data_IF_907612963274
#
_entry.id   IF_907612963274
#
_cell.length_a   1.000
_cell.length_b   1.000
_cell.length_c   1.000
_cell.angle_alpha   90.00
_cell.angle_beta   90.00
_cell.angle_gamma   90.00
#
_symmetry.space_group_name_H-M   'P 1'
#
loop_
_entity.id
_entity.type
_entity.pdbx_description
1 polymer ?
#
# COMPACT_ATOMS: atom_id res chain seq x y z
N UNK A 1 -3.28 15.30 -16.14
CA UNK A 1 -2.91 14.79 -15.15
C UNK A 1 -3.26 15.03 -13.88
N UNK A 2 -4.12 14.82 -13.27
CA UNK A 2 -4.40 15.61 -11.69
C UNK A 2 -3.56 15.37 -10.77
N UNK A 3 -2.43 16.26 -10.51
CA UNK A 3 -1.34 16.80 -9.52
C UNK A 3 -2.34 16.46 -7.90
N UNK A 4 -1.52 15.95 -6.94
CA UNK A 4 -1.57 15.26 -5.87
C UNK A 4 -1.42 16.71 -4.90
N UNK A 5 -2.32 17.22 -4.23
CA UNK A 5 -2.49 18.61 -3.40
C UNK A 5 -1.17 18.64 -2.29
N UNK A 6 -0.24 20.52 -2.97
CA UNK A 6 0.79 20.12 -1.86
C UNK A 6 0.31 20.38 -0.76
N UNK A 7 0.25 19.86 -0.10
CA UNK A 7 -0.40 19.86 1.77
C UNK A 7 0.36 18.92 2.43
N UNK A 8 0.77 18.82 3.72
CA UNK A 8 1.52 18.29 4.52
C UNK A 8 1.16 16.81 4.13
N UNK A 9 -0.16 16.11 4.06
CA UNK A 9 -0.27 14.71 3.92
C UNK A 9 -0.14 13.89 2.47
N UNK A 10 0.75 15.34 1.66
CA UNK A 10 1.14 14.26 0.44
C UNK A 10 2.73 14.87 0.21
N UNK A 11 3.41 15.62 1.17
CA UNK A 11 4.34 16.02 0.90
C UNK A 11 5.98 15.54 1.88
N UNK A 12 6.84 16.03 1.48
CA UNK A 12 8.33 15.46 2.10
C UNK A 12 8.06 13.64 2.33
N UNK A 13 8.04 13.56 3.73
CA UNK A 13 7.91 11.92 4.11
C UNK A 13 6.57 11.15 3.12
N UNK A 14 5.76 11.79 3.12
CA UNK A 14 3.96 11.56 2.97
C UNK A 14 4.03 11.58 1.45
N UNK A 15 5.03 12.13 0.50
CA UNK A 15 5.13 12.37 -0.98
C UNK A 15 4.76 10.47 -1.14
N UNK A 16 3.33 10.22 -2.35
CA UNK A 16 3.09 9.17 -2.77
C UNK A 16 4.05 8.20 -3.64
N UNK A 17 4.85 6.74 -3.73
CA UNK A 17 5.83 5.93 -4.13
C UNK A 17 5.04 6.11 -5.61
N UNK A 18 3.66 5.45 -5.28
CA UNK A 18 3.60 4.93 -6.59
C UNK A 18 3.16 4.18 -7.52
N UNK A 19 4.38 2.57 -6.42
CA UNK A 19 4.69 1.63 -7.41
C UNK A 19 4.81 0.46 -6.44
N UNK A 20 4.87 -0.51 -7.37
CA UNK A 20 5.07 -1.77 -7.34
C UNK A 20 6.80 -2.54 -7.10
N UNK A 21 6.54 -3.18 -6.48
CA UNK A 21 8.91 -4.29 -6.62
C UNK A 21 8.24 -5.59 -6.51
N UNK A 22 9.65 -6.38 -6.81
CA UNK A 22 9.54 -7.71 -6.73
C UNK A 22 11.46 -7.60 -7.17
N UNK A 23 12.21 -7.68 -6.27
CA UNK A 23 13.61 -7.57 -6.20
C UNK A 23 14.13 -8.75 -5.46
N UNK A 24 14.75 -9.69 -5.96
CA UNK A 24 15.52 -11.08 -5.43
C UNK A 24 16.87 -10.28 -5.65
N UNK A 25 17.58 -10.82 -4.27
CA UNK A 25 19.01 -10.54 -3.70
C UNK A 25 19.48 -9.02 -3.74
N UNK A 26 18.99 -7.94 -2.51
CA UNK A 26 19.21 -6.83 -2.78
C UNK A 26 20.83 -6.78 -2.00
N UNK A 27 20.97 -5.92 -2.89
CA UNK A 27 22.61 -5.21 -2.89
C UNK A 27 22.47 -5.19 -0.50
N UNK A 28 23.26 -5.63 0.24
CA UNK A 28 23.60 -5.90 1.74
C UNK A 28 24.95 -4.78 1.47
N UNK A 29 24.89 -3.96 2.69
CA UNK A 29 25.74 -3.24 3.25
C UNK A 29 26.38 -4.20 4.55
N UNK A 30 27.12 -4.42 5.15
CA UNK A 30 27.69 -5.21 6.21
C UNK A 30 27.19 -6.32 5.90
N UNK A 31 26.62 -7.64 7.13
CA UNK A 31 26.91 -8.98 6.84
C UNK A 31 25.35 -9.42 7.48
N UNK A 32 24.70 -10.51 7.11
CA UNK A 32 23.29 -10.98 7.42
C UNK A 32 23.72 -12.45 8.60
N UNK A 33 23.40 -11.63 10.11
CA UNK A 33 23.96 -12.94 11.08
C UNK A 33 23.46 -14.58 10.33
N UNK A 34 24.58 -15.52 10.14
CA UNK A 34 23.90 -16.77 9.99
C UNK A 34 23.23 -17.36 10.98
N UNK A 35 22.10 -18.09 9.79
CA UNK A 35 20.82 -18.60 10.79
C UNK A 35 20.11 -17.48 10.27
N UNK A 36 20.09 -16.28 10.22
CA UNK A 36 18.75 -15.16 10.38
C UNK A 36 17.93 -15.71 9.25
N UNK A 37 16.29 -16.25 9.12
CA UNK A 37 15.84 -16.65 8.34
C UNK A 37 14.12 -16.69 8.97
N UNK A 38 13.52 -15.67 7.44
CA UNK A 38 12.77 -15.00 7.91
C UNK A 38 11.63 -13.78 7.28
N UNK A 39 10.42 -13.38 7.30
CA UNK A 39 9.91 -12.28 7.14
C UNK A 39 9.70 -10.60 7.32
N UNK A 40 10.10 -9.54 7.44
CA UNK A 40 9.42 -8.83 7.87
C UNK A 40 8.64 -7.97 6.91
N UNK A 41 7.67 -7.43 7.80
CA UNK A 41 6.54 -6.54 6.81
C UNK A 41 6.00 -5.75 7.83
N UNK A 42 6.10 -4.60 6.72
CA UNK A 42 5.60 -3.40 7.26
C UNK A 42 4.50 -2.98 6.21
N UNK A 43 3.72 -2.26 6.96
CA UNK A 43 2.27 -1.76 5.91
C UNK A 43 2.45 -0.28 6.20
N UNK A 44 2.33 0.46 4.78
CA UNK A 44 2.08 1.56 4.84
C UNK A 44 0.86 2.25 3.93
N UNK A 45 0.29 3.84 4.13
CA UNK A 45 -0.45 4.08 3.13
C UNK A 45 0.10 4.73 1.72
N UNK A 46 0.13 4.45 0.89
CA UNK A 46 0.17 5.12 -0.70
C UNK A 46 -0.66 5.36 -1.46
N UNK A 47 -1.43 6.19 -1.36
CA UNK A 47 -2.73 6.85 -2.47
C UNK A 47 -2.26 6.37 -3.67
N UNK A 48 -2.83 5.77 -4.83
CA UNK A 48 -2.18 5.60 -6.13
C UNK A 48 -3.17 6.63 -7.24
N UNK A 49 -3.99 7.45 -6.68
CA UNK A 49 -4.16 8.52 -7.66
C UNK A 49 -4.60 9.82 -6.52
N UNK A 50 -4.53 10.65 -6.87
CA UNK A 50 -4.81 12.13 -6.01
C UNK A 50 -6.28 12.04 -5.73
N UNK A 51 -6.43 12.68 -4.19
CA UNK A 51 -7.85 12.42 -3.70
C UNK A 51 -8.64 13.74 -4.78
N UNK A 52 -10.18 13.24 -4.45
CA UNK A 52 -10.57 14.34 -5.32
C UNK A 52 -11.48 15.64 -4.65
N UNK A 53 -11.53 15.52 -3.49
CA UNK A 53 -11.08 16.72 -2.63
C UNK A 53 -9.90 16.78 -1.98
N UNK A 54 -9.42 18.07 -2.13
CA UNK A 54 -7.99 18.70 -1.41
C UNK A 54 -7.87 18.46 0.08
N UNK A 55 -8.49 18.20 1.05
CA UNK A 55 -8.49 17.80 2.06
C UNK A 55 -8.10 16.73 2.61
N UNK A 56 -8.55 15.62 1.81
CA UNK A 56 -7.47 13.90 2.62
C UNK A 56 -6.06 14.06 3.19
N UNK A 57 -6.35 12.74 4.01
CA UNK A 57 -5.03 12.60 4.87
C UNK A 57 -4.52 11.74 4.43
N UNK A 58 -3.14 11.47 4.71
CA UNK A 58 -2.17 10.19 4.15
C UNK A 58 -2.70 8.95 4.37
N UNK A 59 -2.98 8.79 5.64
CA UNK A 59 -3.86 7.72 6.17
C UNK A 59 -5.26 7.11 5.82
N UNK A 60 -5.66 8.05 4.37
CA UNK A 60 -6.86 7.43 3.71
C UNK A 60 -6.47 6.99 2.05
N UNK A 61 -4.95 6.94 2.45
CA UNK A 61 -4.28 6.27 0.97
C UNK A 61 -4.52 4.90 0.96
N UNK A 62 -4.28 4.18 -0.26
CA UNK A 62 -4.18 2.92 -0.66
C UNK A 62 -3.26 2.17 0.20
N UNK A 63 -3.98 0.95 0.79
CA UNK A 63 -2.56 -0.17 1.63
C UNK A 63 -1.55 -0.76 0.99
N UNK A 64 -0.20 -0.52 1.23
CA UNK A 64 0.97 -1.35 0.64
C UNK A 64 1.63 -1.67 1.62
N UNK A 65 1.99 -2.96 1.19
CA UNK A 65 2.83 -4.00 2.53
C UNK A 65 4.32 -4.12 0.98
N UNK A 66 5.19 -3.95 2.57
CA UNK A 66 6.71 -4.29 2.40
C UNK A 66 6.77 -5.39 2.61
N UNK A 67 7.46 -6.64 1.96
CA UNK A 67 8.09 -7.90 2.76
C UNK A 67 9.41 -7.77 2.55
N UNK A 68 10.29 -7.84 3.89
CA UNK A 68 12.24 -8.04 3.33
C UNK A 68 12.19 -9.82 3.41
N UNK A 69 12.23 -10.91 2.88
CA UNK A 69 12.59 -11.98 3.04
C UNK A 69 13.87 -12.24 3.25
N UNK A 70 14.41 -12.93 4.23
CA UNK A 70 15.93 -12.80 4.60
C UNK A 70 15.56 -14.71 4.51
N UNK A 71 16.98 -15.24 3.41
CA UNK A 71 17.22 -16.30 3.55
C UNK A 71 18.67 -16.63 3.25
N UNK A 72 19.46 -17.49 3.30
CA UNK A 72 20.75 -17.87 3.36
C UNK A 72 21.56 -16.77 2.88
N UNK A 73 21.86 -15.92 3.99
CA UNK A 73 22.46 -14.52 3.59
C UNK A 73 21.58 -13.43 2.50
N UNK A 74 20.76 -14.00 1.90
CA UNK A 74 20.35 -12.83 1.40
C UNK A 74 18.71 -12.48 1.64
N UNK A 75 18.89 -11.02 0.75
CA UNK A 75 17.50 -10.67 1.30
C UNK A 75 16.84 -10.31 -0.27
N UNK A 76 15.77 -10.74 -0.25
CA UNK A 76 14.38 -10.53 -1.20
C UNK A 76 13.18 -9.22 -0.49
N UNK A 77 12.75 -8.73 -1.39
CA UNK A 77 12.02 -7.40 -1.41
C UNK A 77 10.86 -7.47 -2.04
N UNK A 78 9.70 -7.93 -1.73
CA UNK A 78 8.49 -7.55 -2.38
C UNK A 78 7.87 -6.66 -1.93
N UNK A 79 7.37 -5.64 -2.97
CA UNK A 79 5.96 -4.22 -2.42
C UNK A 79 5.01 -4.31 -3.42
N UNK A 80 4.08 -4.30 -2.74
CA UNK A 80 2.56 -4.21 -3.23
C UNK A 80 1.83 -3.80 -2.22
N UNK A 81 0.71 -3.33 -3.36
CA UNK A 81 -0.71 -2.76 -2.92
C UNK A 81 -1.61 -3.56 -2.12
N UNK A 82 -2.29 -3.47 -1.13
CA UNK A 82 -3.29 -4.58 -1.12
C UNK A 82 -4.65 -4.39 -1.92
N UNK A 83 -5.26 -5.32 -2.65
CA UNK A 83 -5.70 -5.10 -3.80
C UNK A 83 -7.51 -5.11 -2.67
N UNK A 84 -7.68 -4.27 -2.35
CA UNK A 84 -9.31 -3.65 -1.51
C UNK A 84 -9.76 -3.72 -2.62
N UNK A 85 -11.12 -3.45 -2.50
CA UNK A 85 -12.40 -3.42 -3.61
C UNK A 85 -12.43 -1.61 -4.21
N UNK A 86 -11.76 -0.80 -3.03
CA UNK A 86 -11.83 0.73 -2.93
C UNK A 86 -10.69 0.59 -4.20
N UNK A 87 -9.34 -0.32 -4.05
CA UNK A 87 -8.40 0.06 -4.94
C UNK A 87 -8.66 -0.48 -6.00
N UNK A 88 -9.00 -1.40 -6.55
CA UNK A 88 -9.88 -2.24 -7.74
C UNK A 88 -11.02 -1.27 -8.61
N UNK A 89 -11.79 -0.57 -7.89
CA UNK A 89 -12.58 0.50 -8.36
C UNK A 89 -11.67 1.41 -8.76
N UNK A 90 -10.99 2.16 -7.81
CA UNK A 90 -10.21 3.69 -8.16
C UNK A 90 -8.68 3.07 -9.45
N UNK A 91 -8.68 1.75 -9.80
CA UNK A 91 -7.67 1.61 -10.57
C UNK A 91 -8.29 1.34 -12.15
N UNK A 92 -9.75 1.17 -12.12
CA UNK A 92 -10.84 0.61 -13.04
C UNK A 92 -11.20 1.85 -13.87
N UNK A 93 -11.56 2.94 -12.62
CA UNK A 93 -12.24 4.24 -13.24
C UNK A 93 -10.56 5.21 -13.98
N UNK A 94 -9.46 4.87 -13.37
CA UNK A 94 -8.71 5.87 -13.67
C UNK A 94 -8.14 7.09 -12.78
N UNK A 95 -9.43 7.38 -11.58
CA UNK A 95 -9.47 8.17 -10.90
C UNK A 95 -9.72 8.26 -9.17
N UNK A 96 -9.12 8.78 -8.61
CA UNK A 96 -9.23 9.35 -7.18
C UNK A 96 -10.85 9.34 -7.28
N UNK A 97 -11.43 8.13 -6.24
CA UNK A 97 -12.71 8.31 -5.94
C UNK A 97 -12.62 8.77 -4.69
N UNK A 98 -13.71 9.77 -4.09
CA UNK A 98 -13.57 10.20 -3.07
C UNK A 98 -13.46 9.38 -1.64
N UNK A 99 -13.40 9.26 -0.79
CA UNK A 99 -13.29 8.68 0.61
C UNK A 99 -13.99 7.41 0.85
N UNK A 100 -13.74 6.76 1.87
CA UNK A 100 -15.14 5.60 2.16
C UNK A 100 -16.67 5.77 2.13
N UNK A 101 -17.04 7.05 1.86
CA UNK A 101 -18.26 7.49 1.75
C UNK A 101 -18.58 6.74 0.54
N UNK A 102 -18.46 6.89 -0.36
CA UNK A 102 -18.63 6.66 -1.84
C UNK A 102 -18.57 5.03 -2.04
N UNK A 103 -17.98 4.56 -0.97
CA UNK A 103 -18.32 2.92 -1.29
C UNK A 103 -19.45 2.47 -0.54
N UNK A 104 -20.80 2.09 -1.24
CA UNK A 104 -22.26 1.10 -0.67
C UNK A 104 -21.39 0.52 0.70
N UNK A 105 -22.30 0.43 1.59
CA UNK A 105 -22.34 0.15 3.12
C UNK A 105 -22.66 -1.58 2.43
N UNK A 106 -23.23 -1.92 1.62
CA UNK A 106 -23.89 -2.75 1.06
C UNK A 106 -22.17 -4.16 1.01
N UNK A 107 -21.18 -3.74 0.46
CA UNK A 107 -20.58 -4.60 -0.01
C UNK A 107 -19.71 -5.08 0.86
N UNK A 108 -19.70 -4.34 2.55
CA UNK A 108 -19.06 -5.24 3.78
C UNK A 108 -19.53 -6.41 4.32
N UNK A 109 -20.72 -5.97 3.89
CA UNK A 109 -21.64 -7.28 5.08
C UNK A 109 -22.03 -8.44 4.68
N UNK A 110 -22.10 -8.98 3.59
CA UNK A 110 -21.44 -10.15 3.16
C UNK A 110 -20.82 -11.36 3.51
N UNK A 111 -19.40 -9.93 3.75
CA UNK A 111 -17.92 -10.82 3.99
C UNK A 111 -17.86 -11.11 5.03
N UNK A 112 -18.22 -10.23 5.88
CA UNK A 112 -17.92 -10.79 7.48
C UNK A 112 -18.52 -11.70 8.05
N UNK A 113 -19.90 -11.92 6.99
CA UNK A 113 -21.06 -12.58 7.73
C UNK A 113 -20.14 -14.40 7.60
N UNK A 114 -19.16 -14.19 7.04
CA UNK A 114 -18.68 -15.90 6.35
C UNK A 114 -17.74 -16.13 7.08
N UNK A 115 -17.09 -15.57 8.07
CA UNK A 115 -16.36 -15.79 9.19
C UNK A 115 -16.41 -15.85 10.20
N UNK A 116 -17.68 -15.62 10.89
CA UNK A 116 -18.47 -16.01 11.84
C UNK A 116 -18.68 -17.18 12.01
N UNK A 117 -19.32 -18.30 11.54
CA UNK A 117 -19.74 -19.39 11.38
C UNK A 117 -18.27 -20.39 12.12
#
# INVERSE_FOLDING_TARGET
MSKFPNTPSFTGNYTPARFEADVSDLIVEGEIPAGMSGAFYRVQPDPQFPPKLGDDIAFNGDGQVTMFHFHDGQVDLKHRWVQTDKFNLRRGAGIGLAWCRAVPARTHTPQYRKYSQ
#
